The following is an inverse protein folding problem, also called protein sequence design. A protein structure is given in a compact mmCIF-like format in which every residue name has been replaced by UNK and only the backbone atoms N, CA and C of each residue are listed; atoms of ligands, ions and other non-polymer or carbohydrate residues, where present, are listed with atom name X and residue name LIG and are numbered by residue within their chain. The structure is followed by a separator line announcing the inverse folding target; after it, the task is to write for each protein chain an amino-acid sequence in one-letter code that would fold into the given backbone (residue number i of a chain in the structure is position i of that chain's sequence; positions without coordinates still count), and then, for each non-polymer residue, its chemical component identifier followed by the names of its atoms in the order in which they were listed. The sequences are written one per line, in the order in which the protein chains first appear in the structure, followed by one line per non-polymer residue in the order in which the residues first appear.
data_IF_762143627229
#
_entry.id   IF_762143627229
#
_cell.length_a   1.000
_cell.length_b   1.000
_cell.length_c   1.000
_cell.angle_alpha   90.00
_cell.angle_beta   90.00
_cell.angle_gamma   90.00
#
_symmetry.space_group_name_H-M   'P 1'
#
loop_
_entity.id
_entity.type
_entity.pdbx_description
1 polymer ?
#
# COMPACT_ATOMS: atom_id res chain seq x y z
N UNK A 1 -7.46 12.91 -7.70
CA UNK A 1 -8.37 12.25 -7.52
C UNK A 1 -8.34 11.18 -8.75
N UNK A 2 -8.18 11.67 -9.67
CA UNK A 2 -8.17 11.21 -11.37
C UNK A 2 -6.78 10.49 -11.59
N UNK A 3 -5.66 11.27 -10.56
CA UNK A 3 -4.11 10.60 -10.86
C UNK A 3 -4.55 9.52 -9.60
N UNK A 4 -5.38 8.91 -8.56
CA UNK A 4 -5.28 7.91 -8.18
C UNK A 4 -5.96 6.48 -8.45
N UNK A 5 -7.05 6.89 -9.32
CA UNK A 5 -7.57 6.07 -9.68
C UNK A 5 -7.40 5.22 -11.37
N UNK A 6 -6.67 6.68 -11.68
CA UNK A 6 -5.63 6.14 -12.92
C UNK A 6 -4.16 5.19 -12.56
N UNK A 7 -4.02 5.66 -11.53
CA UNK A 7 -2.58 4.84 -10.63
C UNK A 7 -2.92 3.23 -10.06
N UNK A 8 -4.09 3.57 -9.48
CA UNK A 8 -5.00 2.10 -9.00
C UNK A 8 -5.53 1.26 -10.45
N UNK A 9 -5.90 1.29 -11.38
CA UNK A 9 -6.73 0.92 -12.88
C UNK A 9 -4.76 0.08 -13.41
N UNK A 10 -3.57 1.22 -13.52
CA UNK A 10 -2.85 1.16 -13.79
C UNK A 10 -1.98 -0.28 -13.11
N UNK A 11 -2.06 -0.27 -12.23
CA UNK A 11 -1.55 -0.91 -11.27
C UNK A 11 -1.92 -2.33 -11.21
N UNK A 12 -3.50 -1.86 -10.87
CA UNK A 12 -4.15 -3.54 -11.50
C UNK A 12 -3.69 -4.08 -12.79
N UNK A 13 -3.64 -3.53 -13.17
CA UNK A 13 -3.83 -3.98 -14.99
C UNK A 13 -2.16 -4.70 -15.51
N UNK A 14 -1.12 -3.65 -15.07
CA UNK A 14 0.29 -3.40 -15.40
C UNK A 14 1.38 -4.58 -13.91
N UNK A 15 0.90 -5.04 -13.27
CA UNK A 15 1.30 -5.59 -12.10
C UNK A 15 1.94 -6.74 -12.78
N UNK A 16 1.18 -7.19 -13.44
CA UNK A 16 1.47 -8.92 -14.12
C UNK A 16 2.37 -8.87 -14.81
N UNK A 17 2.51 -7.85 -15.95
CA UNK A 17 3.70 -7.66 -16.35
C UNK A 17 5.01 -6.99 -16.41
N UNK A 18 4.77 -6.52 -15.06
CA UNK A 18 5.87 -5.84 -14.15
C UNK A 18 6.82 -6.83 -13.26
N UNK A 19 5.84 -7.56 -12.79
CA UNK A 19 6.65 -8.91 -11.67
C UNK A 19 7.24 -9.85 -11.93
N UNK A 20 7.55 -10.01 -13.23
CA UNK A 20 8.62 -11.45 -13.94
C UNK A 20 9.58 -10.80 -14.12
N UNK A 21 9.45 -9.09 -14.23
CA UNK A 21 10.87 -8.85 -14.22
C UNK A 21 11.66 -8.29 -13.01
N UNK A 22 11.33 -8.26 -11.72
CA UNK A 22 11.70 -7.98 -10.67
C UNK A 22 12.37 -9.16 -10.33
N UNK A 23 13.97 -8.80 -9.26
CA UNK A 23 14.95 -9.85 -8.90
C UNK A 23 13.87 -11.14 -8.56
N UNK A 24 14.33 -12.19 -9.23
CA UNK A 24 14.10 -13.56 -8.42
C UNK A 24 14.51 -13.77 -6.68
N UNK A 25 14.99 -12.75 -6.51
CA UNK A 25 15.55 -12.65 -4.74
C UNK A 25 14.16 -12.55 -4.08
N UNK A 26 13.49 -12.23 -4.72
CA UNK A 26 11.67 -11.81 -4.42
C UNK A 26 11.66 -13.26 -4.06
N UNK A 27 11.47 -13.94 -3.14
CA UNK A 27 11.10 -15.62 -3.37
C UNK A 27 9.53 -16.11 -3.16
N UNK A 28 9.06 -15.27 -3.16
CA UNK A 28 7.40 -15.32 -2.79
C UNK A 28 6.67 -14.67 -3.99
N UNK A 29 6.16 -15.54 -5.03
CA UNK A 29 5.75 -14.76 -5.85
C UNK A 29 4.97 -13.86 -5.56
N UNK A 30 3.84 -13.90 -4.47
CA UNK A 30 2.77 -12.90 -3.79
C UNK A 30 3.61 -11.75 -3.40
N UNK A 31 4.74 -11.63 -2.97
CA UNK A 31 5.43 -10.39 -2.57
C UNK A 31 5.81 -9.65 -3.44
N UNK A 32 6.52 -10.59 -4.98
CA UNK A 32 6.56 -10.13 -6.21
C UNK A 32 5.74 -9.15 -7.03
N UNK A 33 4.35 -9.44 -6.84
CA UNK A 33 3.58 -8.78 -7.11
C UNK A 33 2.91 -7.60 -6.62
N UNK A 34 2.67 -7.96 -5.30
CA UNK A 34 2.64 -6.80 -4.32
C UNK A 34 3.48 -5.51 -4.82
N UNK A 35 5.24 -5.90 -4.65
CA UNK A 35 6.06 -4.77 -5.33
C UNK A 35 5.73 -4.35 -6.07
N UNK A 36 5.56 -5.07 -7.16
CA UNK A 36 5.23 -4.82 -8.74
C UNK A 36 4.14 -3.60 -8.94
N UNK A 37 2.91 -3.87 -8.36
CA UNK A 37 1.58 -3.08 -7.81
C UNK A 37 2.05 -1.70 -7.23
N UNK A 38 2.88 -1.75 -6.40
CA UNK A 38 3.49 -0.72 -5.44
C UNK A 38 4.13 0.45 -6.71
N UNK A 39 5.36 -0.42 -7.49
CA UNK A 39 6.06 0.68 -8.10
C UNK A 39 5.30 0.97 -8.99
N UNK A 40 4.54 0.83 -9.90
CA UNK A 40 3.20 1.44 -11.38
C UNK A 40 2.72 2.26 -10.01
N UNK A 41 1.93 1.76 -9.24
CA UNK A 41 1.12 2.66 -8.13
C UNK A 41 1.52 4.13 -8.32
N UNK A 42 2.62 3.67 -7.55
CA UNK A 42 3.85 5.54 -7.41
C UNK A 42 4.09 5.89 -8.69
N UNK A 43 4.22 5.38 -10.01
CA UNK A 43 5.01 5.86 -10.81
C UNK A 43 4.21 7.07 -11.63
N UNK A 44 2.21 6.19 -11.55
CA UNK A 44 1.85 6.99 -11.82
C UNK A 44 1.34 8.05 -11.24
N UNK A 45 1.42 8.27 -9.69
CA UNK A 45 0.72 8.81 -9.06
C UNK A 45 2.21 10.23 -9.50
N UNK A 46 3.35 10.14 -9.53
CA UNK A 46 4.44 11.01 -9.49
C UNK A 46 3.91 11.70 -10.78
N UNK A 47 3.76 10.58 -12.08
CA UNK A 47 3.33 11.55 -13.27
C UNK A 47 2.18 12.26 -13.60
N UNK A 48 1.28 11.72 -13.20
CA UNK A 48 -0.35 12.62 -12.96
C UNK A 48 0.04 13.88 -12.04
N UNK A 49 1.05 13.70 -10.85
CA UNK A 49 1.27 15.28 -10.05
C UNK A 49 2.36 16.29 -10.52
N UNK A 50 2.93 15.75 -11.83
CA UNK A 50 3.89 16.37 -12.57
C UNK A 50 2.98 16.77 -13.85
N UNK A 51 2.23 16.51 -14.21
CA UNK A 51 0.91 16.73 -15.18
C UNK A 51 0.31 17.63 -14.76
N UNK A 52 -0.22 17.64 -13.85
CA UNK A 52 -1.14 18.63 -12.93
C UNK A 52 0.00 19.97 -12.31
N UNK A 53 1.03 19.75 -12.34
CA UNK A 53 1.52 21.04 -12.08
C UNK A 53 1.57 21.69 -13.28
N UNK A 54 2.01 21.40 -14.50
CA UNK A 54 2.35 21.82 -15.33
C UNK A 54 0.60 22.44 -16.17
N UNK A 55 -0.64 21.69 -15.78
CA UNK A 55 -1.30 22.17 -16.42
C UNK A 55 -1.67 23.80 -15.43
N UNK A 56 -1.37 23.49 -14.16
CA UNK A 56 -1.76 24.55 -13.01
C UNK A 56 -0.48 25.80 -13.34
N UNK A 57 0.36 25.95 -14.05
CA UNK A 57 1.21 26.66 -14.67
C UNK A 57 0.28 28.16 -15.45
N UNK A 58 -0.33 27.32 -16.15
CA UNK A 58 -1.38 28.17 -17.00
C UNK A 58 -2.13 28.50 -16.95
N UNK A 59 -2.79 28.45 -15.70
CA UNK A 59 -4.50 28.41 -15.38
C UNK A 59 -4.10 29.97 -13.98
N UNK A 60 -4.26 31.34 -14.68
CA UNK A 60 -4.32 32.27 -13.65
C UNK A 60 -4.82 32.04 -12.51
N UNK A 61 -4.15 32.28 -11.07
CA UNK A 61 -4.64 32.40 -9.86
C UNK A 61 -6.34 32.85 -9.36
N UNK A 62 -7.07 32.04 -9.59
CA UNK A 62 -8.67 31.87 -8.95
C UNK A 62 -8.31 31.95 -7.37
N UNK A 63 -8.31 32.25 -6.23
CA UNK A 63 -8.96 32.13 -5.15
C UNK A 63 -9.12 30.50 -4.39
N UNK A 64 -10.14 29.67 -5.51
CA UNK A 64 -10.71 28.88 -5.44
C UNK A 64 -10.02 27.68 -6.05
N UNK A 65 -8.61 28.23 -6.95
CA UNK A 65 -7.79 27.15 -7.68
C UNK A 65 -6.79 26.26 -6.14
N UNK A 66 -6.64 27.86 -5.40
CA UNK A 66 -5.65 27.12 -4.66
C UNK A 66 -6.17 26.78 -3.43
N UNK A 67 -7.77 26.68 -3.09
CA UNK A 67 -8.54 25.82 -2.28
C UNK A 67 -8.43 24.45 -2.58
N UNK A 68 -8.42 24.21 -3.78
CA UNK A 68 -9.39 22.98 -4.57
C UNK A 68 -7.49 21.81 -4.45
N UNK A 69 -6.71 23.11 -4.60
CA UNK A 69 -5.38 22.38 -4.79
C UNK A 69 -5.07 21.88 -3.60
N UNK A 70 -5.27 22.49 -2.47
CA UNK A 70 -4.86 22.37 -1.27
C UNK A 70 -5.44 21.31 -0.18
N UNK A 71 -6.55 21.29 -0.63
CA UNK A 71 -7.40 19.93 -0.69
C UNK A 71 -7.05 18.53 -1.05
N UNK A 72 -6.40 18.94 -2.31
CA UNK A 72 -5.79 17.36 -2.95
C UNK A 72 -4.81 16.57 -1.96
N UNK A 73 -3.80 18.27 -1.88
CA UNK A 73 -2.71 17.95 -1.57
C UNK A 73 -3.08 17.02 0.16
N UNK A 74 -3.21 17.53 0.63
CA UNK A 74 -3.74 17.44 2.24
C UNK A 74 -5.20 15.77 2.23
N UNK A 75 -5.49 15.89 0.89
CA UNK A 75 -6.22 14.28 1.17
C UNK A 75 -5.36 12.92 0.53
N UNK A 76 -4.31 13.93 -0.50
CA UNK A 76 -3.13 13.07 -1.08
C UNK A 76 -1.89 12.52 0.02
N UNK A 77 -1.43 13.30 1.17
CA UNK A 77 -0.54 13.32 2.50
C UNK A 77 -1.48 12.30 2.91
N UNK A 78 -2.71 12.31 3.15
CA UNK A 78 -3.86 11.41 4.64
C UNK A 78 -3.41 10.11 3.95
N UNK A 79 -3.89 9.98 2.90
CA UNK A 79 -3.77 8.77 1.65
C UNK A 79 -2.45 8.28 1.90
N UNK A 80 -1.68 9.09 1.07
CA UNK A 80 -0.20 7.92 1.20
C UNK A 80 0.33 8.03 2.58
N UNK A 81 0.22 8.74 3.63
CA UNK A 81 0.09 7.99 5.11
C UNK A 81 -0.32 6.63 5.51
N UNK A 82 -1.27 6.74 4.76
CA UNK A 82 -2.14 4.95 5.40
C UNK A 82 -1.53 4.22 4.70
N UNK A 83 -1.12 4.31 3.05
CA UNK A 83 -0.22 3.42 2.66
C UNK A 83 0.68 3.12 3.19
N UNK A 84 1.84 4.19 3.56
CA UNK A 84 2.61 3.78 4.37
C UNK A 84 2.66 2.81 5.69
N UNK A 85 1.73 3.04 6.24
CA UNK A 85 1.27 2.54 7.58
C UNK A 85 1.01 1.30 7.07
N UNK A 86 0.78 0.89 5.93
CA UNK A 86 -0.02 -0.03 5.57
C UNK A 86 1.11 -1.42 5.40
N UNK A 87 1.95 -0.45 4.50
CA UNK A 87 3.04 -1.10 4.03
C UNK A 87 4.55 -1.57 5.06
N UNK A 88 4.49 -0.28 6.05
CA UNK A 88 5.33 -0.79 7.35
C UNK A 88 4.73 -1.84 8.02
N UNK A 89 3.77 -1.84 8.71
CA UNK A 89 3.05 -2.91 9.40
C UNK A 89 3.23 -4.29 8.43
N UNK A 90 2.69 -4.15 6.90
CA UNK A 90 3.39 -6.01 6.58
C UNK A 90 4.45 -5.96 6.44
N UNK A 91 5.51 -5.05 6.32
CA UNK A 91 6.59 -5.37 5.83
C UNK A 91 7.34 -6.03 8.01
N UNK A 92 6.61 -5.06 8.77
CA UNK A 92 7.00 -5.50 9.87
C UNK A 92 6.94 -6.96 10.10
N UNK A 93 6.13 -7.89 9.52
CA UNK A 93 6.17 -9.22 9.48
C UNK A 93 6.88 -10.04 8.60
N UNK A 94 8.04 -9.33 8.26
CA UNK A 94 8.66 -10.17 6.87
C UNK A 94 10.42 -9.96 8.09
N UNK A 95 11.47 -10.94 7.79
CA UNK A 95 12.74 -10.63 7.98
C UNK A 95 13.63 -9.46 7.76
N UNK A 96 12.94 -8.32 6.81
CA UNK A 96 13.37 -7.00 6.88
C UNK A 96 13.63 -6.15 7.64
N UNK A 97 13.18 -6.33 9.15
CA UNK A 97 13.24 -5.86 10.36
C UNK A 97 14.89 -6.33 10.55
N UNK A 98 15.03 -7.17 10.23
CA UNK A 98 16.89 -7.56 10.56
C UNK A 98 17.97 -6.36 9.74
N UNK A 99 17.50 -6.11 8.65
CA UNK A 99 17.77 -5.05 8.08
C UNK A 99 18.53 -4.25 8.63
N UNK A 100 20.02 -3.39 8.42
CA UNK A 100 20.30 -2.02 9.10
C UNK A 100 19.35 -0.81 8.40
N UNK A 101 19.23 -0.99 6.67
CA UNK A 101 18.55 0.13 6.44
C UNK A 101 17.17 -0.12 7.01
N UNK A 102 16.22 -1.01 7.46
CA UNK A 102 15.14 -0.46 8.46
C UNK A 102 15.07 -0.36 9.73
N UNK A 103 16.25 -0.51 10.48
CA UNK A 103 16.56 -0.37 11.85
C UNK A 103 17.31 1.52 11.96
N UNK A 104 17.85 1.95 10.76
CA UNK A 104 17.74 3.23 10.78
C UNK A 104 16.89 3.92 9.83
N UNK A 105 15.78 3.44 9.19
CA UNK A 105 14.87 4.54 8.43
C UNK A 105 13.96 5.39 9.38
N UNK A 106 14.18 6.75 8.90
CA UNK A 106 13.58 7.67 9.73
C UNK A 106 12.21 7.28 9.37
N UNK A 107 11.64 6.89 8.56
CA UNK A 107 10.04 6.41 8.38
C UNK A 107 9.37 5.66 8.63
N UNK A 108 9.91 4.69 8.80
CA UNK A 108 9.74 3.40 10.25
C UNK A 108 9.75 3.87 11.46
N UNK A 109 10.90 5.02 12.02
CA UNK A 109 10.84 4.96 13.45
C UNK A 109 9.47 6.18 13.73
N UNK A 110 8.90 6.88 12.43
CA UNK A 110 8.12 8.19 12.74
C UNK A 110 6.50 7.41 12.61
N UNK A 111 6.69 6.53 11.75
CA UNK A 111 5.26 5.42 11.14
C UNK A 111 4.65 4.82 13.04
N UNK A 112 6.25 4.21 13.62
CA UNK A 112 5.85 3.05 14.55
C UNK A 112 4.98 3.58 15.46
N UNK A 113 4.83 4.66 16.11
CA UNK A 113 4.18 4.63 17.53
C UNK A 113 2.72 4.81 16.74
N UNK A 114 2.20 5.07 15.32
CA UNK A 114 0.90 5.47 14.95
C UNK A 114 -0.02 3.90 14.51
N UNK A 115 1.24 3.21 13.81
CA UNK A 115 0.96 1.84 13.68
C UNK A 115 0.52 1.15 15.26
N UNK A 116 1.29 1.14 16.07
CA UNK A 116 1.16 0.83 17.48
C UNK A 116 -0.64 1.18 17.72
N UNK A 117 -0.87 2.34 17.50
CA UNK A 117 -2.08 3.20 18.15
C UNK A 117 -3.30 2.38 17.21
N UNK A 118 -3.11 2.32 15.71
CA UNK A 118 -3.65 1.32 14.89
C UNK A 118 -4.43 0.01 15.37
N UNK A 119 -3.12 -0.47 15.79
CA UNK A 119 -3.21 -2.09 16.31
C UNK A 119 -3.47 -2.40 17.62
N UNK A 120 -3.89 -1.26 18.48
CA UNK A 120 -4.23 -1.25 19.55
C UNK A 120 -5.61 -0.67 19.49
N UNK A 121 -6.27 -0.38 18.48
CA UNK A 121 -7.32 -0.08 18.07
C UNK A 121 -8.33 -1.00 17.32
N UNK A 122 -7.31 -1.59 16.75
CA UNK A 122 -7.62 -2.80 15.93
C UNK A 122 -8.87 -4.17 17.00
N UNK A 123 -10.35 -4.01 16.43
CA UNK A 123 -11.26 -4.58 16.85
C UNK A 123 -10.48 -6.69 17.26
N UNK A 124 -10.91 -7.20 18.03
CA UNK A 124 -10.56 -8.39 18.19
C UNK A 124 -11.14 -9.31 17.09
N UNK A 125 -12.22 -9.11 16.49
CA UNK A 125 -12.37 -9.70 14.78
C UNK A 125 -11.14 -9.57 13.71
N UNK A 126 -10.26 -9.00 14.22
CA UNK A 126 -8.41 -9.28 13.61
C UNK A 126 -8.17 -10.48 13.72
N UNK A 127 -8.18 -10.67 15.19
CA UNK A 127 -7.52 -12.27 15.50
C UNK A 127 -8.18 -13.30 15.56
N UNK A 128 -9.43 -13.27 14.96
CA UNK A 128 -10.32 -14.73 14.64
C UNK A 128 -10.46 -15.07 13.46
N UNK A 129 -10.12 -14.28 12.46
CA UNK A 129 -10.09 -15.33 11.05
C UNK A 129 -8.77 -15.07 10.18
N UNK A 130 -7.68 -14.41 11.22
CA UNK A 130 -6.52 -15.35 10.71
C UNK A 130 -6.10 -16.56 11.54
N UNK A 131 -6.61 -17.21 12.34
CA UNK A 131 -7.05 -18.39 12.95
C UNK A 131 -7.42 -19.72 11.14
N UNK A 132 -8.02 -19.16 10.40
CA UNK A 132 -8.18 -19.73 9.07
C UNK A 132 -6.97 -20.12 8.45
N UNK A 133 -5.89 -19.56 8.73
CA UNK A 133 -4.73 -20.47 8.05
C UNK A 133 -4.17 -21.35 8.98
N UNK A 134 -4.99 -22.11 9.86
CA UNK A 134 -3.90 -23.34 10.84
C UNK A 134 -4.88 -24.41 10.91
N UNK A 135 -4.91 -25.02 9.70
CA UNK A 135 -6.25 -26.14 9.98
C UNK A 135 -4.92 -27.78 10.01
N UNK A 136 -4.75 -27.78 10.71
CA UNK A 136 -3.73 -29.46 11.10
C UNK A 136 -4.67 -30.66 11.10
N UNK A 137 -5.55 -31.10 9.70
CA UNK A 137 -6.16 -32.32 9.68
C UNK A 137 -7.09 -32.15 8.69
N UNK A 138 -6.68 -32.22 7.52
CA UNK A 138 -7.53 -32.90 5.98
C UNK A 138 -8.73 -32.82 6.28
N UNK A 139 -9.19 -32.42 5.06
CA UNK A 139 -10.69 -32.22 4.72
C UNK A 139 -11.68 -33.30 5.02
N UNK A 140 -12.47 -33.64 5.91
CA UNK A 140 -13.16 -34.69 6.33
C UNK A 140 -14.44 -34.51 6.10
N UNK A 141 -15.07 -34.76 4.67
CA UNK A 141 -16.67 -34.55 4.35
C UNK A 141 -17.42 -35.04 5.28
N UNK A 142 -17.79 -34.67 6.46
CA UNK A 142 -19.29 -35.42 7.26
C UNK A 142 -20.54 -34.82 6.51
N UNK A 143 -20.38 -35.75 5.55
CA UNK A 143 -22.15 -36.17 4.90
C UNK A 143 -22.48 -37.11 6.04
N UNK A 144 -22.97 -37.61 7.08
CA UNK A 144 -23.32 -38.35 7.85
C UNK A 144 -24.86 -38.46 6.87
N UNK A 145 -25.16 -39.34 5.75
CA UNK A 145 -26.51 -39.81 5.32
C UNK A 145 -26.32 -40.69 5.75
N UNK A 146 -27.85 -41.04 7.14
CA UNK A 146 -28.45 -42.16 6.93
C UNK A 146 -29.82 -42.15 7.73
#
# INVERSE_FOLDING_TARGET
LLSWLLGLAAALRFTDRLAPHLPESLTLSSTRHMVAFVIIFVAVIVFGGAVSYMVNMKVSNSALSSVNRSLGILFGAVRGLLIACIAVAYLSTTEVTQHVAWQHSVLVKKLDPLIRQIRQAAPQALSSEMVIERYPGGITPLFKRE
#
